data_IF_870828885114
#
_entry.id   IF_870828885114
#
_cell.length_a   1.000
_cell.length_b   1.000
_cell.length_c   1.000
_cell.angle_alpha   90.00
_cell.angle_beta   90.00
_cell.angle_gamma   90.00
#
_symmetry.space_group_name_H-M   'P 1'
#
loop_
_entity.id
_entity.type
_entity.pdbx_description
1 polymer ?
#
# COMPACT_ATOMS: atom_id res chain seq x y z
N UNK A 1 2.43 -6.33 -13.98
CA UNK A 1 2.44 -6.65 -13.06
C UNK A 1 3.25 -6.37 -12.29
N UNK A 2 3.78 -5.40 -11.78
CA UNK A 2 5.01 -5.64 -10.81
C UNK A 2 5.13 -6.05 -9.43
N UNK A 3 3.98 -6.34 -8.67
CA UNK A 3 4.18 -6.44 -7.52
C UNK A 3 4.42 -8.45 -7.73
N UNK A 4 4.36 -8.98 -8.62
CA UNK A 4 4.64 -10.36 -8.72
C UNK A 4 6.09 -9.98 -8.71
N UNK A 5 6.81 -10.53 -9.18
CA UNK A 5 7.96 -9.88 -9.13
C UNK A 5 9.05 -9.92 -7.46
N UNK A 6 8.48 -8.86 -6.48
CA UNK A 6 9.46 -8.37 -5.69
C UNK A 6 8.34 -9.66 -4.34
N UNK A 7 7.31 -10.06 -4.76
CA UNK A 7 6.82 -11.35 -4.04
C UNK A 7 7.35 -12.10 -4.29
N UNK A 8 7.17 -12.63 -5.65
CA UNK A 8 8.56 -14.55 -5.52
C UNK A 8 9.89 -14.22 -4.74
N UNK A 9 10.63 -13.04 -4.77
CA UNK A 9 11.94 -12.69 -4.70
C UNK A 9 11.41 -13.27 -3.10
N UNK A 10 10.58 -12.25 -2.28
CA UNK A 10 10.18 -12.61 -0.65
C UNK A 10 10.04 -13.96 -0.50
N UNK A 11 9.19 -14.77 -1.44
CA UNK A 11 8.62 -16.12 -0.95
C UNK A 11 10.35 -16.91 -1.46
N UNK A 12 10.84 -16.84 -1.92
CA UNK A 12 12.02 -17.62 -2.46
C UNK A 12 13.56 -17.33 -0.97
N UNK A 13 13.40 -16.45 -0.64
CA UNK A 13 14.19 -15.93 0.61
C UNK A 13 13.46 -16.73 1.65
N UNK A 14 12.54 -16.77 1.85
CA UNK A 14 11.90 -16.84 3.01
C UNK A 14 11.40 -18.56 3.54
N UNK A 15 11.55 -18.97 2.16
CA UNK A 15 11.78 -20.97 1.49
C UNK A 15 12.79 -21.18 2.25
N UNK A 16 14.12 -20.80 1.55
CA UNK A 16 15.36 -20.80 1.46
C UNK A 16 15.76 -20.36 3.50
N UNK A 17 14.97 -19.63 4.12
CA UNK A 17 15.39 -19.46 5.43
C UNK A 17 14.74 -20.76 6.20
N UNK A 18 13.37 -21.03 5.91
CA UNK A 18 12.74 -21.78 6.47
C UNK A 18 13.65 -23.66 6.11
N UNK A 19 13.99 -23.92 4.87
CA UNK A 19 14.66 -24.99 4.95
C UNK A 19 16.07 -25.05 5.52
N UNK A 20 16.41 -23.56 6.26
CA UNK A 20 17.54 -23.55 6.85
C UNK A 20 17.41 -24.00 8.11
N UNK A 21 16.15 -23.73 8.73
CA UNK A 21 15.42 -24.42 10.27
C UNK A 21 15.56 -22.93 10.48
N UNK A 22 15.00 -21.70 10.63
CA UNK A 22 14.65 -20.54 10.76
C UNK A 22 12.91 -20.49 10.81
N UNK A 23 13.02 -20.07 11.83
CA UNK A 23 11.25 -19.36 12.28
C UNK A 23 11.58 -17.77 11.17
N UNK A 24 10.48 -17.87 10.54
CA UNK A 24 10.22 -16.93 9.04
C UNK A 24 8.86 -16.83 9.50
N UNK A 25 8.44 -15.06 9.63
CA UNK A 25 7.22 -14.96 9.53
C UNK A 25 7.13 -13.84 7.63
N UNK A 26 6.17 -14.16 6.93
CA UNK A 26 6.76 -13.26 5.72
C UNK A 26 5.29 -13.27 5.56
N UNK A 27 5.23 -11.40 5.66
CA UNK A 27 3.93 -10.70 5.41
C UNK A 27 4.03 -10.01 4.01
N UNK A 28 2.68 -10.23 3.48
CA UNK A 28 2.30 -9.56 1.94
C UNK A 28 0.62 -8.72 2.50
N UNK A 29 0.28 -8.08 1.39
CA UNK A 29 -0.45 -7.35 1.61
C UNK A 29 -1.15 -5.95 0.50
N UNK A 30 -2.19 -5.06 0.80
CA UNK A 30 -2.51 -4.28 0.15
C UNK A 30 -2.71 -3.05 0.81
N UNK A 31 -2.28 -1.72 0.18
CA UNK A 31 -2.55 -1.11 0.56
C UNK A 31 -3.78 -0.30 -0.26
N UNK A 32 -4.69 0.53 0.54
CA UNK A 32 -5.88 0.15 0.15
C UNK A 32 -6.11 1.83 0.34
N UNK A 33 -5.20 3.34 1.12
CA UNK A 33 -6.45 4.07 1.00
C UNK A 33 -5.24 5.28 0.33
N UNK A 34 -5.88 5.47 -1.35
CA UNK A 34 -5.10 6.66 -1.82
C UNK A 34 -6.53 7.27 -2.91
N UNK A 35 -6.14 8.00 -3.14
CA UNK A 35 -7.55 9.27 -3.86
C UNK A 35 -7.82 8.29 -5.00
N UNK A 36 -6.45 7.92 -5.46
CA UNK A 36 -7.28 6.98 -6.71
C UNK A 36 -8.30 5.63 -6.60
N UNK A 37 -7.74 5.24 -5.53
CA UNK A 37 -8.34 3.97 -5.69
C UNK A 37 -10.18 4.49 -5.46
N UNK A 38 -10.11 5.81 -4.72
CA UNK A 38 -11.66 6.03 -5.05
C UNK A 38 -12.03 6.97 -6.04
N UNK A 39 -11.53 7.35 -6.99
CA UNK A 39 -12.05 8.32 -8.30
C UNK A 39 -12.17 6.59 -8.86
N UNK A 40 -11.23 5.37 -8.63
CA UNK A 40 -11.01 4.71 -9.76
C UNK A 40 -12.41 3.32 -9.12
N UNK A 41 -13.01 3.57 -8.56
CA UNK A 41 -14.34 2.87 -7.48
C UNK A 41 -14.84 3.93 -8.67
N UNK A 42 -15.26 4.79 -8.29
CA UNK A 42 -16.46 5.74 -8.79
C UNK A 42 -16.35 5.70 -10.36
N UNK A 43 -15.68 5.52 -10.85
CA UNK A 43 -15.88 5.31 -12.02
C UNK A 43 -16.14 4.05 -12.55
N UNK A 44 -16.23 3.15 -11.61
CA UNK A 44 -16.48 1.79 -12.07
C UNK A 44 -17.87 1.51 -11.49
N UNK A 45 -18.42 2.50 -10.71
CA UNK A 45 -20.05 2.75 -9.94
C UNK A 45 -19.77 1.64 -8.81
N UNK A 46 -18.47 1.80 -8.65
CA UNK A 46 -18.86 0.73 -7.07
C UNK A 46 -18.27 1.80 -5.82
N UNK A 47 -18.34 1.26 -4.83
CA UNK A 47 -17.90 2.32 -3.42
C UNK A 47 -15.90 1.91 -3.44
N UNK A 48 -15.50 2.90 -2.46
CA UNK A 48 -14.12 2.35 -2.12
C UNK A 48 -13.88 1.27 -1.38
N UNK A 49 -14.57 0.92 -0.35
CA UNK A 49 -14.54 -0.33 0.23
C UNK A 49 -14.56 -1.61 -0.66
N UNK A 50 -15.75 -1.69 -1.57
CA UNK A 50 -15.81 -2.61 -2.28
C UNK A 50 -14.46 -3.34 -3.55
N UNK A 51 -14.31 -1.87 -3.51
CA UNK A 51 -13.17 -1.86 -5.14
C UNK A 51 -12.04 -2.57 -4.26
N UNK A 52 -11.78 -1.88 -3.39
CA UNK A 52 -10.46 -2.43 -2.49
C UNK A 52 -10.69 -4.13 -2.05
N UNK A 53 -11.56 -4.19 -1.77
CA UNK A 53 -12.13 -5.86 -1.26
C UNK A 53 -11.74 -6.65 -2.52
N UNK A 54 -12.45 -6.17 -3.94
CA UNK A 54 -11.97 -7.19 -5.18
C UNK A 54 -11.05 -6.68 -5.42
N UNK A 55 -9.85 -5.77 -5.60
CA UNK A 55 -8.44 -6.03 -5.77
C UNK A 55 -8.15 -7.36 -4.59
N UNK A 56 -8.18 -7.18 -3.39
CA UNK A 56 -7.38 -7.59 -2.57
C UNK A 56 -7.68 -9.43 -2.73
N UNK A 57 -8.96 -9.41 -3.09
CA UNK A 57 -9.47 -10.87 -3.45
C UNK A 57 -8.53 -11.44 -5.14
N UNK A 58 -8.36 -10.56 -5.56
CA UNK A 58 -7.53 -10.73 -7.00
C UNK A 58 -6.15 -11.01 -6.53
N UNK A 59 -5.56 -10.20 -5.92
CA UNK A 59 -3.79 -10.68 -5.18
C UNK A 59 -3.86 -12.03 -4.28
N UNK A 60 -5.18 -12.24 -3.42
CA UNK A 60 -5.08 -13.82 -2.75
C UNK A 60 -5.19 -14.75 -3.58
N UNK A 61 -6.17 -14.66 -4.65
CA UNK A 61 -6.35 -15.61 -5.79
C UNK A 61 -4.42 -15.82 -6.83
N UNK A 62 -3.88 -14.60 -7.16
CA UNK A 62 -2.88 -14.90 -7.69
C UNK A 62 -1.77 -15.37 -6.91
N UNK A 63 -2.14 -14.79 -5.25
CA UNK A 63 -0.64 -15.57 -4.64
C UNK A 63 -0.88 -17.20 -4.48
N UNK A 64 -2.03 -17.61 -4.44
CA UNK A 64 -2.66 -18.90 -4.76
C UNK A 64 -1.88 -19.59 -5.60
N UNK A 65 -2.30 -19.43 -6.74
CA UNK A 65 -2.44 -19.64 -8.14
C UNK A 65 -0.09 -19.67 -8.36
N UNK A 66 0.56 -18.66 -7.74
CA UNK A 66 1.53 -18.46 -8.06
C UNK A 66 2.41 -19.64 -6.49
N UNK A 67 1.60 -20.38 -5.73
CA UNK A 67 2.24 -20.54 -4.97
C UNK A 67 2.82 -19.94 -3.62
N UNK A 68 2.13 -18.81 -3.04
CA UNK A 68 3.07 -18.22 -2.45
C UNK A 68 3.26 -18.58 -1.47
N UNK A 69 4.07 -18.85 -0.66
CA UNK A 69 3.93 -19.08 1.22
C UNK A 69 4.09 -17.82 2.09
N UNK A 70 3.11 -17.30 2.13
CA UNK A 70 3.20 -16.32 3.11
C UNK A 70 2.21 -16.05 4.50
N UNK A 71 2.60 -16.01 5.69
CA UNK A 71 2.15 -16.13 6.60
C UNK A 71 0.98 -15.30 7.16
N UNK A 72 0.87 -13.90 7.00
CA UNK A 72 -0.12 -13.15 6.99
C UNK A 72 -0.56 -11.86 5.62
N UNK A 73 -1.72 -12.03 4.92
CA UNK A 73 -1.94 -10.95 4.70
C UNK A 73 -2.58 -9.69 5.27
N UNK A 74 -2.20 -8.40 5.22
CA UNK A 74 -2.74 -7.42 5.80
C UNK A 74 -2.98 -5.98 4.51
N UNK A 75 -4.47 -5.88 4.99
CA UNK A 75 -5.17 -4.81 4.41
C UNK A 75 -4.98 -3.48 5.37
N UNK A 76 -4.78 -2.28 4.78
CA UNK A 76 -4.87 -0.99 5.60
C UNK A 76 -5.78 -0.33 5.85
N UNK A 77 -7.20 -1.21 5.38
CA UNK A 77 -8.56 -0.90 6.15
C UNK A 77 -8.77 -1.97 6.92
N UNK A 78 -8.28 -2.86 7.64
CA UNK A 78 -8.51 -3.75 8.38
C UNK A 78 -8.38 -2.92 9.24
N UNK A 79 -9.52 -2.89 11.01
CA UNK A 79 -9.84 -2.04 11.80
C UNK A 79 -8.70 -2.31 13.00
N UNK A 80 -8.12 -3.38 13.05
CA UNK A 80 -6.87 -3.58 13.42
C UNK A 80 -5.31 -2.51 13.28
N UNK A 81 -5.61 -2.60 12.01
CA UNK A 81 -4.08 -1.93 11.07
C UNK A 81 -4.27 -0.29 11.70
N UNK A 82 -5.57 0.24 11.73
CA UNK A 82 -5.92 1.50 12.00
C UNK A 82 -5.90 1.76 13.51
N UNK A 83 -6.80 0.86 14.08
CA UNK A 83 -6.04 1.26 15.42
C UNK A 83 -4.45 1.52 16.08
N UNK A 84 -3.76 0.61 15.33
CA UNK A 84 -2.25 0.80 15.63
C UNK A 84 -2.17 2.36 14.98
N UNK A 85 -2.37 2.47 13.77
CA UNK A 85 -1.66 3.43 13.18
C UNK A 85 -2.12 5.04 13.77
N UNK A 86 -3.58 4.99 13.97
CA UNK A 86 -4.42 5.81 15.19
C UNK A 86 -3.18 6.14 16.24
N UNK A 87 -3.44 4.57 17.03
CA UNK A 87 -2.08 5.03 18.35
C UNK A 87 -0.85 5.54 18.43
N UNK A 88 -0.54 5.09 17.29
CA UNK A 88 0.96 5.66 16.53
C UNK A 88 0.96 7.03 16.33
N UNK A 89 -0.11 7.48 15.84
CA UNK A 89 0.10 9.18 15.30
C UNK A 89 -0.46 9.49 16.80
N UNK A 90 -0.96 9.08 17.99
CA UNK A 90 -1.69 10.01 19.07
C UNK A 90 -0.19 10.05 20.05
N UNK A 91 0.72 8.85 19.45
CA UNK A 91 2.04 9.30 20.72
C UNK A 91 2.52 10.02 19.67
N UNK A 92 2.92 10.34 18.89
CA UNK A 92 4.25 10.88 17.67
C UNK A 92 3.25 12.76 18.15
N UNK A 93 2.27 12.71 18.32
CA UNK A 93 1.30 14.29 18.42
C UNK A 93 1.61 14.57 19.70
N UNK A 94 1.46 13.58 20.89
CA UNK A 94 1.91 14.26 22.07
C UNK A 94 3.16 14.37 22.04
N UNK A 95 3.95 13.77 21.58
CA UNK A 95 5.70 14.10 21.72
C UNK A 95 5.90 15.56 20.84
N UNK A 96 4.99 16.22 20.48
CA UNK A 96 5.16 17.30 19.49
C UNK A 96 5.78 17.68 18.62
N UNK A 97 6.35 15.83 18.38
CA UNK A 97 6.78 15.73 16.47
C UNK A 97 6.72 16.45 15.23
N UNK A 98 4.64 16.32 15.76
CA UNK A 98 3.63 16.81 14.63
C UNK A 98 3.35 18.37 15.18
N UNK A 99 3.77 19.07 14.09
CA UNK A 99 3.00 20.61 14.05
C UNK A 99 2.13 20.57 12.83
N UNK A 100 0.83 21.36 12.81
CA UNK A 100 0.13 22.51 11.49
C UNK A 100 1.12 23.21 11.25
N UNK A 101 1.33 22.93 9.91
CA UNK A 101 1.64 24.29 9.05
C UNK A 101 0.97 23.99 7.72
N UNK A 102 0.90 25.17 6.40
CA UNK A 102 0.21 25.33 5.58
C UNK A 102 1.45 24.81 4.94
N UNK A 103 0.87 23.97 3.32
CA UNK A 103 1.81 23.71 2.76
C UNK A 103 1.37 24.29 1.16
N UNK A 104 2.20 24.95 0.44
CA UNK A 104 1.57 25.24 -0.89
C UNK A 104 2.99 24.69 -1.76
N UNK A 105 2.29 23.68 -2.90
CA UNK A 105 3.10 22.94 -4.04
C UNK A 105 2.07 22.58 -4.79
N UNK A 106 3.33 22.33 -5.94
CA UNK A 106 2.49 21.67 -7.02
C UNK A 106 2.30 20.16 -6.49
N UNK A 107 1.22 19.36 -6.64
CA UNK A 107 1.03 18.17 -6.18
C UNK A 107 0.42 17.16 -7.34
N UNK A 108 0.98 16.19 -7.57
CA UNK A 108 0.45 15.04 -8.46
C UNK A 108 -0.28 14.62 -8.36
N UNK A 109 -1.33 14.25 -8.55
CA UNK A 109 -2.61 12.83 -8.19
C UNK A 109 -2.68 12.03 -9.02
N UNK A 110 -1.83 12.10 -10.02
CA UNK A 110 -1.48 10.41 -10.16
C UNK A 110 0.16 9.91 -9.96
N UNK A 111 1.27 11.11 -9.02
CA UNK A 111 1.93 9.91 -8.23
C UNK A 111 1.84 10.44 -6.90
N UNK A 112 1.00 10.76 -6.39
CA UNK A 112 0.43 10.79 -4.85
C UNK A 112 2.21 11.61 -3.79
N UNK A 113 2.53 12.82 -4.95
CA UNK A 113 3.91 13.04 -4.46
C UNK A 113 3.95 14.82 -4.94
N UNK A 114 4.19 15.58 -3.88
CA UNK A 114 4.34 16.95 -4.32
C UNK A 114 5.69 16.80 -5.15
N UNK A 115 5.50 17.93 -5.89
CA UNK A 115 6.49 17.87 -6.97
C UNK A 115 7.07 19.27 -6.97
N UNK A 116 8.43 19.15 -7.02
CA UNK A 116 9.69 20.56 -7.06
C UNK A 116 9.21 21.17 -8.57
N UNK A 117 9.07 22.18 -8.73
CA UNK A 117 9.09 22.69 -10.39
C UNK A 117 9.87 22.30 -10.98
N UNK A 118 11.25 22.00 -10.67
CA UNK A 118 12.18 21.62 -11.55
C UNK A 118 12.22 20.40 -11.97
N UNK A 119 11.25 19.22 -11.53
CA UNK A 119 10.54 18.20 -11.94
C UNK A 119 9.79 18.39 -12.59
N UNK A 120 9.22 19.71 -13.28
CA UNK A 120 8.23 19.47 -14.02
C UNK A 120 8.87 19.93 -15.42
N UNK A 121 8.19 18.86 -16.54
CA UNK A 121 9.15 18.96 -17.61
C UNK A 121 8.48 19.96 -17.93
N UNK A 122 9.20 21.09 -18.94
CA UNK A 122 8.37 22.05 -20.07
C UNK A 122 7.66 21.18 -20.96
N UNK A 123 6.12 21.52 -20.87
CA UNK A 123 5.65 21.21 -21.78
C UNK A 123 4.71 19.99 -21.93
N UNK A 124 3.80 19.47 -21.66
CA UNK A 124 2.97 18.55 -22.66
C UNK A 124 1.62 18.67 -21.88
N UNK A 125 0.84 19.32 -22.26
CA UNK A 125 -0.71 19.65 -21.68
C UNK A 125 -1.04 19.42 -22.81
N UNK A 126 -1.14 17.96 -23.79
CA UNK A 126 -2.77 18.10 -24.67
C UNK A 126 -3.42 16.83 -24.23
#
# INVERSE_FOLDING_TARGET
MGSAYSTIAADAIARFQRLLGKKVIFITGTDEHCEKIATAAMAQGSTPPDHCYLISQAYRTLWKDLDISYDKFIRTTDSKHQAIVKEFYSRVLANGDIYRADYEGIYCVSCEEYKDEKELLENNWE
#
